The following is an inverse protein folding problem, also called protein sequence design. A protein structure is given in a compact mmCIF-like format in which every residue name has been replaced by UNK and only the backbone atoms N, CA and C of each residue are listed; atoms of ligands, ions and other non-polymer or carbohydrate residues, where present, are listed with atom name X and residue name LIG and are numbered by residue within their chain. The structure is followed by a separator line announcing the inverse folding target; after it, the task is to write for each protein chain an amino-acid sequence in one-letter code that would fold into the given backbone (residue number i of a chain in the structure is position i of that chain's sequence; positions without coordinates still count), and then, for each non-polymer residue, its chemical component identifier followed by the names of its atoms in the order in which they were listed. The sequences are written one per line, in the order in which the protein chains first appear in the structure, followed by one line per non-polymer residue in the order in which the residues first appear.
data_IF_475543649337
#
_entry.id   IF_475543649337
#
_cell.length_a   1.000
_cell.length_b   1.000
_cell.length_c   1.000
_cell.angle_alpha   90.00
_cell.angle_beta   90.00
_cell.angle_gamma   90.00
#
_symmetry.space_group_name_H-M   'P 1'
#
loop_
_entity.id
_entity.type
_entity.pdbx_description
1 polymer ?
#
# COMPACT_ATOMS: atom_id res chain seq x y z
N UNK A 1 13.05 32.46 3.32
CA UNK A 1 12.43 33.05 3.75
C UNK A 1 10.62 32.52 2.36
N UNK A 2 10.25 31.58 2.44
CA UNK A 2 9.65 31.19 1.77
C UNK A 2 8.14 32.08 1.63
N UNK A 3 7.62 32.71 0.42
CA UNK A 3 7.23 34.26 -0.15
C UNK A 3 5.76 33.88 0.48
N UNK A 4 5.89 34.30 1.98
CA UNK A 4 4.58 34.14 2.88
C UNK A 4 3.68 32.53 2.74
N UNK A 5 4.21 31.96 1.93
CA UNK A 5 3.89 30.27 2.47
C UNK A 5 3.52 29.52 3.70
N UNK A 6 2.74 29.40 4.43
CA UNK A 6 2.67 28.87 5.86
C UNK A 6 2.39 27.52 5.54
N UNK A 7 3.96 26.91 5.84
CA UNK A 7 3.66 25.06 5.79
C UNK A 7 4.44 24.34 7.00
N UNK A 8 4.14 23.48 7.67
CA UNK A 8 4.38 22.53 8.41
C UNK A 8 5.81 22.31 8.05
N UNK A 9 6.81 22.70 9.56
CA UNK A 9 8.07 22.72 9.75
C UNK A 9 8.00 21.26 9.80
N UNK A 10 9.64 21.15 8.82
CA UNK A 10 9.99 19.14 9.45
C UNK A 10 10.39 19.10 10.88
N UNK A 11 9.71 18.13 11.41
CA UNK A 11 10.13 17.63 12.66
C UNK A 11 11.80 17.15 13.05
N UNK A 12 12.09 17.48 14.31
CA UNK A 12 13.62 16.78 14.64
C UNK A 12 13.81 15.56 13.86
N UNK A 13 14.69 15.08 12.70
CA UNK A 13 15.52 13.86 11.89
C UNK A 13 14.47 13.86 10.89
N UNK A 14 13.46 14.92 10.96
CA UNK A 14 12.95 15.33 9.19
C UNK A 14 11.81 14.38 9.35
N UNK A 15 10.97 14.54 8.02
CA UNK A 15 9.45 13.63 7.68
C UNK A 15 9.98 12.32 7.90
N UNK A 16 8.81 11.62 8.29
CA UNK A 16 9.09 9.95 8.11
C UNK A 16 7.94 9.78 6.71
N UNK A 17 9.46 9.47 6.10
CA UNK A 17 9.29 8.51 4.40
C UNK A 17 8.42 7.42 4.65
N UNK A 18 7.11 7.83 3.48
CA UNK A 18 6.34 6.52 3.51
C UNK A 18 7.03 4.97 2.94
N UNK A 19 6.73 3.91 3.71
CA UNK A 19 7.37 2.43 2.59
C UNK A 19 6.51 2.46 2.08
N UNK A 20 6.15 2.76 0.61
CA UNK A 20 5.40 2.31 -0.93
C UNK A 20 6.61 0.93 -1.36
N UNK A 21 5.79 0.09 -1.73
CA UNK A 21 5.90 -1.04 -2.06
C UNK A 21 5.66 -1.07 -3.90
N UNK A 22 4.16 0.04 -3.84
CA UNK A 22 3.67 -0.36 -5.13
C UNK A 22 4.45 0.86 -6.38
N UNK A 23 4.88 0.44 -7.53
CA UNK A 23 5.38 1.19 -8.49
C UNK A 23 4.68 2.78 -8.29
N UNK A 24 5.26 3.89 -9.03
CA UNK A 24 4.50 4.72 -8.94
C UNK A 24 3.67 5.00 -10.36
N UNK A 25 3.82 4.12 -11.13
CA UNK A 25 3.25 3.65 -12.30
C UNK A 25 2.51 2.72 -12.32
N UNK A 26 1.56 2.12 -11.18
CA UNK A 26 0.67 1.17 -10.69
C UNK A 26 -0.92 2.24 -11.24
N UNK A 27 -1.26 1.01 -12.35
CA UNK A 27 -2.56 1.39 -13.58
C UNK A 27 -2.61 2.70 -13.76
N UNK A 28 -1.29 3.36 -14.55
CA UNK A 28 -1.22 4.64 -15.32
C UNK A 28 -0.87 4.22 -16.79
N UNK A 29 -1.97 4.45 -17.74
CA UNK A 29 -1.55 4.36 -19.07
C UNK A 29 -0.20 4.25 -19.68
N UNK A 30 -0.10 3.72 -20.74
CA UNK A 30 1.05 3.54 -21.52
C UNK A 30 1.54 4.66 -22.17
N UNK A 31 0.78 5.92 -22.68
CA UNK A 31 0.57 6.50 -22.92
C UNK A 31 1.28 7.96 -22.31
N UNK A 32 1.14 7.34 -21.13
CA UNK A 32 1.52 8.72 -19.79
C UNK A 32 2.86 8.05 -19.39
N UNK A 33 3.31 7.06 -19.22
CA UNK A 33 4.45 5.89 -19.10
C UNK A 33 5.45 6.83 -20.07
N UNK A 34 4.98 6.23 -21.76
CA UNK A 34 5.88 6.91 -22.63
C UNK A 34 6.10 8.53 -22.16
N UNK A 35 4.86 9.15 -22.30
CA UNK A 35 5.40 11.07 -22.42
C UNK A 35 6.05 11.58 -20.92
N UNK A 36 5.73 10.79 -20.03
CA UNK A 36 6.48 11.43 -18.86
C UNK A 36 8.09 10.67 -18.60
N UNK A 37 8.08 9.14 -19.09
CA UNK A 37 9.13 8.82 -19.21
C UNK A 37 10.59 9.53 -20.42
N UNK A 38 10.01 9.99 -21.39
CA UNK A 38 10.44 10.75 -22.17
C UNK A 38 10.87 12.57 -22.24
N UNK A 39 10.02 12.57 -21.48
CA UNK A 39 9.91 14.13 -20.89
C UNK A 39 11.58 14.66 -20.33
N UNK A 40 12.02 15.37 -21.12
CA UNK A 40 13.48 15.83 -20.42
C UNK A 40 13.35 17.29 -19.33
N UNK A 41 14.96 17.05 -19.08
CA UNK A 41 14.86 17.71 -17.80
C UNK A 41 14.39 17.05 -16.31
N UNK A 42 14.67 17.84 -14.97
CA UNK A 42 14.29 17.69 -14.18
C UNK A 42 12.84 17.10 -13.66
N UNK A 43 12.43 16.08 -13.15
CA UNK A 43 11.19 15.78 -12.83
C UNK A 43 11.34 14.75 -11.65
N UNK A 44 9.92 14.47 -11.21
CA UNK A 44 9.53 13.76 -9.86
C UNK A 44 8.17 13.08 -9.76
N UNK A 45 8.31 13.05 -8.55
CA UNK A 45 6.13 12.57 -8.39
C UNK A 45 5.98 12.85 -7.71
N UNK A 46 4.62 13.55 -7.58
CA UNK A 46 3.72 13.93 -6.02
C UNK A 46 2.98 13.28 -5.90
N UNK A 47 2.17 13.23 -4.86
CA UNK A 47 1.23 12.33 -4.18
C UNK A 47 0.80 13.00 -2.98
N UNK A 48 -1.11 13.20 -2.85
CA UNK A 48 -1.25 14.32 -2.52
C UNK A 48 -1.88 13.35 -1.11
N UNK A 49 -1.65 13.71 0.10
CA UNK A 49 -1.79 13.18 1.01
C UNK A 49 -3.32 12.69 1.18
N UNK A 50 -3.92 11.23 1.22
CA UNK A 50 -5.42 10.96 0.99
C UNK A 50 -5.79 10.75 -0.52
N UNK A 51 -4.96 10.79 -1.31
CA UNK A 51 -4.96 10.77 -2.71
C UNK A 51 -6.22 9.73 -2.75
N UNK A 52 -6.92 10.29 -4.07
CA UNK A 52 -8.11 8.83 -4.24
C UNK A 52 -7.84 9.61 -6.29
N UNK A 53 -7.85 8.22 -7.30
CA UNK A 53 -7.74 8.83 -8.34
C UNK A 53 -9.27 9.74 -8.67
N UNK A 54 -9.26 10.90 -9.65
CA UNK A 54 -10.09 10.92 -10.33
C UNK A 54 -9.78 11.70 -11.58
N UNK A 55 -10.73 11.21 -12.58
CA UNK A 55 -10.27 11.39 -13.69
C UNK A 55 -10.08 13.06 -14.25
N UNK A 56 -11.11 13.61 -13.59
CA UNK A 56 -10.95 15.09 -13.46
C UNK A 56 -10.22 15.50 -12.65
N UNK A 57 -8.69 15.73 -12.14
CA UNK A 57 -8.00 16.45 -10.99
C UNK A 57 -7.53 17.79 -11.40
N UNK A 58 -8.58 19.04 -11.68
CA UNK A 58 -8.48 19.81 -12.18
C UNK A 58 -7.96 20.65 -10.42
N UNK A 59 -9.04 20.90 -9.86
CA UNK A 59 -8.89 21.10 -8.52
C UNK A 59 -7.56 20.67 -7.50
N UNK A 60 -6.63 19.62 -7.80
CA UNK A 60 -6.08 19.11 -7.24
C UNK A 60 -4.28 19.51 -7.64
N UNK A 61 -5.12 19.61 -8.96
CA UNK A 61 -4.01 20.51 -10.03
C UNK A 61 -3.32 21.63 -9.67
N UNK A 62 -4.71 22.63 -9.30
CA UNK A 62 -4.77 23.56 -9.32
C UNK A 62 -4.14 24.12 -7.83
N UNK A 63 -4.84 23.39 -7.10
CA UNK A 63 -3.93 23.31 -5.42
C UNK A 63 -2.13 23.21 -5.45
N UNK A 64 -2.05 22.17 -6.13
CA UNK A 64 -0.51 21.78 -6.61
C UNK A 64 0.33 23.35 -7.54
N UNK A 65 -0.27 23.59 -8.03
CA UNK A 65 0.45 24.41 -8.99
C UNK A 65 -0.01 26.17 -8.23
N UNK A 66 -0.61 26.71 -7.38
CA UNK A 66 -0.82 27.09 -5.85
C UNK A 66 0.52 27.36 -5.74
N UNK A 67 0.58 26.36 -4.69
CA UNK A 67 1.37 26.03 -3.56
C UNK A 67 3.17 25.88 -4.09
N UNK A 68 3.09 24.73 -4.75
CA UNK A 68 4.31 24.23 -4.97
C UNK A 68 5.80 25.19 -5.34
N UNK A 69 4.92 25.82 -7.13
CA UNK A 69 6.34 27.13 -7.31
C UNK A 69 6.30 28.36 -5.94
N UNK A 70 5.52 28.69 -5.01
CA UNK A 70 6.15 29.50 -3.91
C UNK A 70 6.63 28.56 -2.87
N UNK A 71 6.79 27.34 -2.80
CA UNK A 71 7.59 26.58 -1.91
C UNK A 71 9.44 27.11 -2.43
N UNK A 72 9.57 26.49 -3.64
CA UNK A 72 10.60 26.71 -4.35
C UNK A 72 11.20 27.57 -5.17
N UNK A 73 10.11 28.62 -5.22
CA UNK A 73 10.42 30.22 -6.18
C UNK A 73 10.64 29.74 -7.31
N UNK A 74 9.86 28.62 -8.16
CA UNK A 74 9.65 28.24 -9.02
C UNK A 74 8.30 28.28 -10.00
N UNK A 75 8.39 29.33 -10.99
CA UNK A 75 7.10 29.65 -11.47
C UNK A 75 6.70 28.77 -13.09
N UNK A 76 7.59 28.35 -13.12
CA UNK A 76 7.76 27.49 -14.51
C UNK A 76 6.73 26.34 -14.11
N UNK A 77 6.42 25.58 -13.05
CA UNK A 77 6.49 24.13 -12.86
C UNK A 77 5.34 23.73 -13.53
N UNK A 78 5.21 22.24 -14.13
CA UNK A 78 4.08 21.94 -14.68
C UNK A 78 3.69 20.53 -13.73
N UNK A 79 2.20 20.16 -13.39
CA UNK A 79 2.25 19.15 -12.88
C UNK A 79 0.85 18.57 -13.45
N UNK A 80 1.06 17.15 -13.90
CA UNK A 80 0.47 16.33 -15.20
C UNK A 80 -0.31 14.92 -13.96
N UNK A 81 -1.78 15.55 -14.30
CA UNK A 81 -2.17 14.41 -13.85
C UNK A 81 -2.02 12.77 -14.18
N UNK A 82 -2.10 11.74 -13.39
CA UNK A 82 -2.02 10.54 -14.21
C UNK A 82 -3.69 10.07 -14.99
N UNK A 83 -3.60 9.22 -15.78
CA UNK A 83 -4.64 8.74 -16.65
C UNK A 83 -4.74 7.47 -16.03
N UNK A 84 -5.94 6.12 -15.69
CA UNK A 84 -6.20 5.59 -15.08
C UNK A 84 -6.32 4.11 -16.84
N UNK A 85 -5.88 3.42 -16.64
CA UNK A 85 -5.58 2.52 -17.68
C UNK A 85 -7.79 1.42 -17.85
N UNK A 86 -7.59 1.50 -16.66
CA UNK A 86 -9.30 0.43 -16.01
C UNK A 86 -9.87 1.10 -15.50
N UNK A 87 -10.66 1.17 -15.47
CA UNK A 87 -12.16 1.65 -14.62
C UNK A 87 -12.15 0.85 -13.18
N UNK A 88 -11.91 1.65 -12.36
CA UNK A 88 -11.80 1.67 -11.03
C UNK A 88 -12.79 1.33 -10.23
N UNK A 89 -13.55 -0.01 -9.64
CA UNK A 89 -13.95 -0.13 -8.89
C UNK A 89 -13.47 -0.14 -7.34
N UNK A 90 -12.37 -0.05 -7.37
CA UNK A 90 -11.62 0.12 -5.96
C UNK A 90 -11.36 1.29 -5.92
N UNK A 91 -12.40 1.84 -4.44
CA UNK A 91 -12.52 2.99 -3.74
C UNK A 91 -11.31 4.02 -3.87
N UNK A 92 -10.25 3.18 -3.55
CA UNK A 92 -8.78 4.39 -3.43
C UNK A 92 -7.72 3.53 -4.26
N UNK A 93 -7.99 3.20 -5.71
CA UNK A 93 -7.25 2.67 -6.33
C UNK A 93 -6.62 3.74 -7.22
N UNK A 94 -5.34 3.16 -7.57
CA UNK A 94 -4.16 4.03 -7.99
C UNK A 94 -5.08 3.94 -10.01
N UNK A 95 -4.28 4.96 -10.53
CA UNK A 95 -3.20 5.79 -10.05
C UNK A 95 -3.32 6.93 -9.31
N UNK A 96 -2.52 7.33 -8.32
CA UNK A 96 -2.57 8.72 -7.27
C UNK A 96 -1.47 9.78 -7.47
N UNK A 97 -0.39 9.10 -8.38
CA UNK A 97 0.87 10.00 -8.58
C UNK A 97 0.67 11.10 -9.82
N UNK A 98 1.33 12.23 -9.71
CA UNK A 98 1.10 13.14 -10.76
C UNK A 98 2.59 13.56 -11.02
N UNK A 99 2.58 13.70 -11.93
CA UNK A 99 4.24 14.22 -12.27
C UNK A 99 4.43 15.62 -12.10
N UNK A 100 5.86 16.00 -11.57
CA UNK A 100 5.97 17.41 -11.29
C UNK A 100 7.13 17.64 -12.63
N UNK A 101 7.13 18.77 -13.20
CA UNK A 101 8.21 18.91 -14.39
C UNK A 101 8.40 20.06 -14.63
N UNK A 102 9.03 20.86 -15.53
CA UNK A 102 9.50 21.66 -15.86
C UNK A 102 10.06 22.77 -14.95
N UNK A 103 10.54 21.95 -13.95
CA UNK A 103 10.90 22.47 -12.41
C UNK A 103 12.69 22.68 -12.54
N UNK A 104 13.52 23.66 -12.05
CA UNK A 104 14.66 23.22 -11.55
C UNK A 104 15.49 21.97 -10.86
N UNK A 105 16.65 21.40 -10.81
CA UNK A 105 17.28 20.55 -10.02
C UNK A 105 17.19 20.54 -9.10
N UNK A 106 17.63 22.42 -7.93
CA UNK A 106 18.09 22.64 -7.39
C UNK A 106 16.38 23.02 -6.35
N UNK A 107 15.37 23.01 -7.04
CA UNK A 107 14.26 22.99 -6.83
C UNK A 107 13.16 22.18 -6.20
N UNK A 108 14.15 20.96 -7.58
CA UNK A 108 13.36 19.68 -7.05
C UNK A 108 13.79 18.47 -6.30
N UNK A 109 15.11 19.40 -5.61
CA UNK A 109 16.26 18.23 -4.85
C UNK A 109 15.43 18.97 -3.38
N UNK A 110 15.18 20.76 -3.40
CA UNK A 110 14.76 21.01 -2.31
C UNK A 110 13.49 20.19 -1.67
N UNK A 111 12.80 19.77 -2.75
CA UNK A 111 11.02 19.03 -2.45
C UNK A 111 11.46 17.84 -1.78
N UNK A 112 12.03 16.94 -2.60
CA UNK A 112 12.13 15.54 -2.42
C UNK A 112 13.22 15.51 -1.52
N UNK A 113 14.42 16.23 -0.97
CA UNK A 113 14.67 16.49 0.54
C UNK A 113 13.79 16.19 1.81
N UNK A 114 12.72 17.40 1.64
CA UNK A 114 12.08 17.34 2.31
C UNK A 114 11.14 16.48 2.45
N UNK A 115 11.05 15.67 1.40
CA UNK A 115 9.60 14.58 1.10
C UNK A 115 8.16 15.23 1.28
N UNK A 116 7.81 15.58 2.47
CA UNK A 116 6.65 15.91 3.19
C UNK A 116 6.83 17.09 3.08
N UNK A 117 5.19 17.64 2.31
CA UNK A 117 4.66 19.21 2.74
C UNK A 117 3.36 19.16 3.00
N UNK A 118 3.26 20.21 4.06
CA UNK A 118 1.53 20.34 4.24
C UNK A 118 1.32 21.69 4.83
N UNK A 119 0.38 22.41 3.91
CA UNK A 119 0.08 23.60 3.75
C UNK A 119 -1.49 23.57 4.11
N UNK A 120 -1.84 24.73 4.51
CA UNK A 120 -3.10 24.82 4.32
C UNK A 120 -4.30 24.72 3.32
N UNK A 121 -3.63 24.59 2.43
CA UNK A 121 -4.21 24.16 1.00
C UNK A 121 -3.92 23.21 0.97
N UNK A 122 -2.90 22.32 0.85
CA UNK A 122 -3.03 20.84 0.37
C UNK A 122 -1.56 20.06 1.20
N UNK A 123 -1.67 19.18 1.42
CA UNK A 123 -0.54 18.15 2.43
C UNK A 123 -0.15 17.28 0.44
N UNK A 124 0.63 16.45 0.80
CA UNK A 124 1.39 16.00 -0.31
C UNK A 124 2.99 15.73 0.15
N UNK A 125 3.56 14.37 -0.95
CA UNK A 125 4.84 13.48 -0.51
C UNK A 125 5.55 14.39 -1.85
N UNK A 126 6.69 13.94 -2.14
CA UNK A 126 7.22 14.43 -3.13
C UNK A 126 8.24 13.61 -3.20
N UNK A 127 8.49 12.79 -4.61
CA UNK A 127 9.18 11.68 -4.47
C UNK A 127 10.60 12.48 -6.00
N UNK A 128 11.92 11.78 -5.70
CA UNK A 128 12.25 11.63 -6.99
C UNK A 128 11.48 10.70 -8.04
N UNK A 129 11.62 10.85 -9.42
CA UNK A 129 11.62 10.16 -10.41
C UNK A 129 11.79 8.71 -10.58
N UNK A 130 13.34 8.33 -10.52
CA UNK A 130 13.78 7.33 -10.08
C UNK A 130 13.64 7.29 -8.49
N UNK A 131 12.53 6.46 -8.32
CA UNK A 131 12.08 5.91 -6.97
C UNK A 131 13.02 5.19 -6.22
N UNK A 132 13.97 5.36 -5.06
CA UNK A 132 14.45 4.72 -4.21
C UNK A 132 14.02 3.16 -4.10
N UNK A 133 14.35 2.08 -3.91
CA UNK A 133 13.77 0.82 -3.73
C UNK A 133 13.72 1.29 -1.97
N UNK A 134 11.54 0.73 -1.73
CA UNK A 134 11.66 0.88 -0.33
C UNK A 134 12.66 -0.39 0.35
N UNK A 135 12.25 0.16 1.71
CA UNK A 135 12.87 -1.36 2.95
C UNK A 135 11.96 -1.96 3.36
N UNK A 136 10.64 -1.74 3.36
CA UNK A 136 9.55 -2.61 4.19
C UNK A 136 9.45 -4.02 3.14
N UNK A 137 10.08 -4.70 4.12
CA UNK A 137 9.84 -6.29 3.40
C UNK A 137 8.33 -6.83 3.06
N UNK A 138 7.54 -7.04 4.81
CA UNK A 138 6.93 -7.73 5.11
C UNK A 138 6.02 -7.32 6.45
N UNK A 139 4.86 -7.96 7.07
CA UNK A 139 4.37 -7.71 8.03
C UNK A 139 4.03 -9.40 8.76
N UNK A 140 4.93 -9.86 9.75
CA UNK A 140 4.95 -11.30 10.26
C UNK A 140 3.54 -11.03 11.20
N UNK A 141 2.92 -12.34 11.58
CA UNK A 141 1.61 -12.16 12.84
C UNK A 141 2.50 -13.86 13.25
N UNK A 142 1.65 -13.77 14.45
CA UNK A 142 1.68 -15.16 15.40
C UNK A 142 2.80 -15.55 16.07
N UNK A 143 3.69 -14.34 15.90
CA UNK A 143 4.64 -14.47 17.03
C UNK A 143 4.10 -14.33 19.04
N UNK A 144 4.33 -14.71 20.13
CA UNK A 144 3.79 -15.22 21.75
C UNK A 144 4.74 -14.28 21.57
N UNK A 145 5.58 -12.63 21.25
CA UNK A 145 6.62 -12.13 21.98
C UNK A 145 6.43 -11.02 22.60
N UNK A 146 7.26 -10.22 23.76
CA UNK A 146 6.56 -8.41 24.01
C UNK A 146 7.31 -7.63 22.90
N UNK A 147 6.90 -6.50 23.27
CA UNK A 147 7.00 -5.41 22.57
C UNK A 147 8.10 -4.67 22.89
N UNK A 148 9.33 -5.26 22.36
CA UNK A 148 11.04 -4.66 23.18
C UNK A 148 11.79 -5.15 22.16
N UNK A 149 12.97 -4.58 22.05
CA UNK A 149 13.74 -4.34 21.51
C UNK A 149 14.72 -5.82 21.29
N UNK A 150 14.72 -6.81 22.22
CA UNK A 150 15.42 -7.79 22.23
C UNK A 150 14.68 -8.67 21.72
N UNK A 151 12.96 -8.52 21.65
CA UNK A 151 11.79 -9.43 20.98
C UNK A 151 12.40 -9.10 19.09
N UNK A 152 12.77 -8.03 19.10
CA UNK A 152 13.13 -7.39 17.36
C UNK A 152 14.04 -8.05 16.93
N UNK A 153 14.85 -8.15 18.18
CA UNK A 153 16.28 -8.39 17.70
C UNK A 153 16.14 -10.00 17.42
N UNK A 154 15.52 -10.97 18.27
CA UNK A 154 15.23 -11.92 18.36
C UNK A 154 14.68 -12.92 16.96
N UNK A 155 13.50 -12.23 16.42
CA UNK A 155 12.67 -12.25 15.38
C UNK A 155 13.88 -11.91 14.34
N UNK A 156 14.63 -11.13 13.94
CA UNK A 156 15.60 -10.56 13.14
C UNK A 156 17.15 -11.66 12.80
N UNK A 157 16.78 -12.37 13.74
CA UNK A 157 18.00 -13.61 13.56
C UNK A 157 17.21 -14.48 13.37
N UNK A 158 16.26 -15.06 12.97
CA UNK A 158 15.39 -16.24 12.96
C UNK A 158 15.48 -15.84 11.80
N UNK A 159 14.59 -14.82 10.91
CA UNK A 159 14.57 -14.40 9.43
C UNK A 159 15.28 -14.41 9.09
N UNK A 160 16.89 -14.23 9.10
CA UNK A 160 18.01 -14.16 8.94
C UNK A 160 18.60 -15.28 8.41
N UNK A 161 18.54 -16.53 9.18
CA UNK A 161 18.47 -17.84 9.83
C UNK A 161 18.03 -18.47 8.78
N UNK A 162 16.73 -18.14 8.20
CA UNK A 162 16.23 -19.07 7.26
C UNK A 162 15.94 -18.41 5.80
N UNK A 163 16.25 -17.09 5.65
CA UNK A 163 16.48 -16.65 4.49
C UNK A 163 18.04 -16.83 4.06
N UNK A 164 18.70 -17.12 5.00
CA UNK A 164 20.62 -17.78 4.77
C UNK A 164 19.84 -19.04 4.15
N UNK A 165 19.25 -19.81 4.48
CA UNK A 165 19.13 -21.57 5.11
C UNK A 165 18.44 -21.61 3.52
N UNK A 166 17.41 -20.49 2.65
CA UNK A 166 16.81 -20.73 1.50
C UNK A 166 17.96 -20.47 -0.09
N UNK A 167 18.43 -21.11 -0.70
CA UNK A 167 19.60 -20.79 -1.53
C UNK A 167 18.94 -20.01 -2.57
N UNK A 168 17.86 -20.29 -2.74
CA UNK A 168 16.95 -19.58 -4.10
C UNK A 168 16.91 -18.17 -3.39
N UNK A 169 16.51 -17.70 -2.31
CA UNK A 169 16.18 -16.33 -2.16
C UNK A 169 17.76 -15.54 -1.67
N UNK A 170 18.66 -16.16 -1.49
CA UNK A 170 20.23 -15.63 -1.60
C UNK A 170 20.42 -15.71 -3.20
N UNK A 171 20.07 -16.89 -3.99
CA UNK A 171 20.37 -16.80 -5.60
C UNK A 171 19.85 -16.03 -6.20
N UNK A 172 18.29 -15.53 -5.79
CA UNK A 172 17.71 -14.22 -6.91
C UNK A 172 18.38 -12.81 -6.70
N UNK A 173 19.25 -12.71 -5.09
CA UNK A 173 19.47 -11.10 -4.55
C UNK A 173 20.67 -11.22 -5.79
N UNK A 174 22.14 -12.21 -5.92
CA UNK A 174 22.97 -12.10 -6.42
C UNK A 174 22.68 -12.23 -7.71
N UNK A 175 21.98 -12.74 -8.47
CA UNK A 175 21.44 -13.22 -10.32
C UNK A 175 21.39 -11.68 -10.58
N UNK A 176 20.44 -11.08 -9.68
CA UNK A 176 19.79 -9.86 -10.50
C UNK A 176 20.32 -8.57 -9.80
N UNK A 177 21.60 -8.17 -9.27
CA UNK A 177 22.29 -7.30 -8.49
C UNK A 177 23.26 -6.72 -9.78
N UNK A 178 24.30 -6.12 -9.25
CA UNK A 178 25.21 -5.80 -10.16
C UNK A 178 26.44 -7.00 -10.06
N UNK A 179 26.98 -7.34 -10.97
CA UNK A 179 27.77 -8.40 -11.39
C UNK A 179 29.00 -8.84 -10.01
N UNK A 180 29.63 -7.26 -9.66
CA UNK A 180 30.70 -7.00 -9.32
C UNK A 180 30.39 -7.17 -7.22
N UNK A 181 28.67 -7.03 -7.17
CA UNK A 181 28.58 -7.10 -5.53
C UNK A 181 28.08 -8.22 -5.33
N UNK A 182 29.17 -8.84 -5.51
CA UNK A 182 29.44 -10.45 -5.10
C UNK A 182 29.04 -10.82 -3.46
N UNK A 183 28.41 -9.95 -2.27
CA UNK A 183 27.81 -9.55 -1.27
C UNK A 183 26.55 -9.26 -1.39
N UNK A 184 25.75 -9.17 -2.44
CA UNK A 184 24.40 -8.00 -2.37
C UNK A 184 23.49 -8.78 -1.58
N UNK A 185 23.60 -10.25 -1.58
CA UNK A 185 22.71 -11.07 -0.38
C UNK A 185 23.03 -10.88 0.57
N UNK A 186 24.30 -11.17 1.32
CA UNK A 186 24.61 -11.50 2.79
C UNK A 186 24.48 -9.95 3.08
N UNK A 187 24.91 -8.62 2.75
CA UNK A 187 24.61 -7.54 2.97
C UNK A 187 22.77 -7.34 3.36
N UNK A 188 22.07 -7.48 2.19
CA UNK A 188 20.60 -7.31 2.45
C UNK A 188 20.40 -8.35 3.50
N UNK A 189 20.48 -9.31 3.62
CA UNK A 189 19.78 -10.20 4.84
C UNK A 189 20.45 -9.36 6.18
N UNK A 190 21.53 -9.30 5.87
CA UNK A 190 22.48 -8.88 7.13
C UNK A 190 21.54 -7.55 7.19
N UNK A 191 21.18 -6.77 6.67
CA UNK A 191 20.24 -5.32 6.76
C UNK A 191 18.83 -5.84 7.44
N UNK A 192 18.72 -6.22 7.91
CA UNK A 192 17.22 -7.05 8.46
C UNK A 192 17.07 -6.62 9.61
N UNK A 193 16.03 -5.42 9.51
CA UNK A 193 15.85 -5.05 10.72
C UNK A 193 14.13 -5.02 10.95
N UNK A 194 13.84 -5.20 12.24
CA UNK A 194 12.46 -5.62 12.71
C UNK A 194 11.73 -4.64 13.97
N UNK A 195 10.95 -4.21 13.48
CA UNK A 195 10.09 -3.12 14.50
C UNK A 195 8.34 -3.60 14.57
N UNK A 196 8.28 -3.99 16.03
CA UNK A 196 6.87 -4.35 16.72
C UNK A 196 6.54 -3.36 16.15
N UNK A 197 4.91 -3.52 16.00
CA UNK A 197 3.92 -2.55 16.15
C UNK A 197 1.93 -3.25 16.51
N UNK A 198 1.86 -2.80 17.36
CA UNK A 198 0.47 -2.66 17.95
C UNK A 198 -0.69 -2.64 17.28
N UNK A 199 -1.71 -3.14 16.68
CA UNK A 199 -2.50 -2.72 16.23
C UNK A 199 -3.69 -3.63 16.87
N UNK A 200 -4.64 -2.73 16.49
CA UNK A 200 -6.15 -3.04 17.17
C UNK A 200 -6.64 -3.87 15.48
N UNK A 201 -7.28 -5.06 16.31
CA UNK A 201 -7.91 -5.94 15.55
C UNK A 201 -9.52 -5.69 15.48
N UNK A 202 -10.22 -6.27 14.83
CA UNK A 202 -12.06 -6.70 14.60
C UNK A 202 -12.10 -7.26 16.21
N UNK A 203 -13.19 -6.74 16.90
CA UNK A 203 -13.23 -6.88 18.45
C UNK A 203 -13.03 -6.15 19.10
N UNK A 204 -11.67 -4.89 18.80
CA UNK A 204 -10.79 -4.10 19.56
C UNK A 204 -10.45 -4.80 20.64
N UNK A 205 -9.56 -5.73 20.17
CA UNK A 205 -8.64 -6.49 20.70
C UNK A 205 -7.08 -6.40 20.31
N UNK A 206 -6.00 -5.88 21.20
CA UNK A 206 -5.11 -5.74 20.46
C UNK A 206 -4.44 -6.81 19.95
N UNK A 207 -3.47 -6.63 19.00
CA UNK A 207 -2.23 -7.63 18.60
C UNK A 207 -0.70 -7.16 17.94
N UNK A 208 -0.07 -7.79 18.20
CA UNK A 208 1.27 -7.35 18.19
C UNK A 208 1.98 -7.92 17.26
N UNK A 209 2.16 -7.04 15.94
CA UNK A 209 3.04 -7.45 14.43
C UNK A 209 3.82 -7.00 14.44
N UNK A 210 4.56 -7.81 13.29
CA UNK A 210 7.01 -7.71 13.08
C UNK A 210 6.44 -7.24 11.72
N UNK A 211 7.01 -5.42 11.82
CA UNK A 211 7.54 -5.21 10.25
C UNK A 211 8.80 -5.43 10.14
N UNK A 212 8.99 -5.98 8.99
CA UNK A 212 10.47 -6.69 8.68
C UNK A 212 10.99 -5.45 7.57
N UNK A 213 12.03 -5.21 7.35
CA UNK A 213 12.93 -3.92 6.39
C UNK A 213 13.90 -4.24 6.26
N UNK A 214 14.44 -4.48 4.90
CA UNK A 214 16.38 -4.52 4.71
C UNK A 214 16.71 -2.98 4.07
N UNK A 215 17.91 -3.19 3.82
CA UNK A 215 18.46 -2.16 2.88
C UNK A 215 18.61 -3.53 1.34
N UNK A 216 18.23 -2.96 0.46
CA UNK A 216 18.28 -3.76 -0.93
C UNK A 216 19.64 -2.95 -1.70
N UNK A 217 19.88 -3.87 -2.19
CA UNK A 217 20.97 -3.64 -3.07
C UNK A 217 20.89 -2.40 -4.30
N UNK A 218 21.83 -1.52 -4.13
CA UNK A 218 21.19 0.12 -4.84
C UNK A 218 21.15 -0.40 -6.57
N UNK A 219 22.13 -1.62 -7.25
CA UNK A 219 21.57 -2.30 -8.57
C UNK A 219 20.45 -2.69 -8.84
N UNK A 220 19.62 -3.32 -7.77
CA UNK A 220 18.28 -4.03 -7.74
C UNK A 220 17.56 -3.30 -8.29
N UNK A 221 16.74 -3.70 -9.63
CA UNK A 221 15.40 -3.06 -10.03
C UNK A 221 14.44 -3.35 -9.14
N UNK A 222 13.41 -2.67 -9.14
CA UNK A 222 11.99 -2.39 -8.00
C UNK A 222 10.93 -3.89 -8.41
N UNK A 223 11.25 -3.99 -9.50
CA UNK A 223 10.28 -5.24 -10.23
C UNK A 223 10.94 -6.51 -9.16
N UNK A 224 12.19 -6.59 -9.47
CA UNK A 224 12.94 -7.88 -8.68
C UNK A 224 12.87 -7.86 -7.27
N UNK A 225 13.13 -6.49 -6.65
CA UNK A 225 12.82 -6.34 -5.46
C UNK A 225 11.09 -6.74 -5.21
N UNK A 226 10.29 -6.68 -5.49
CA UNK A 226 9.31 -7.20 -5.32
C UNK A 226 8.84 -8.16 -5.14
N UNK A 227 9.66 -8.79 -6.40
CA UNK A 227 9.43 -10.68 -6.43
C UNK A 227 10.53 -11.17 -5.43
N UNK A 228 11.41 -10.42 -4.88
CA UNK A 228 11.89 -11.26 -3.59
C UNK A 228 11.44 -11.43 -2.38
N UNK A 229 10.74 -9.86 -2.39
CA UNK A 229 9.79 -9.32 -1.33
C UNK A 229 8.85 -10.68 -1.24
N UNK A 230 8.02 -11.22 -2.38
CA UNK A 230 7.08 -12.04 -2.50
C UNK A 230 7.04 -13.28 -2.03
N UNK A 231 8.86 -14.01 -2.42
CA UNK A 231 9.09 -14.90 -2.20
C UNK A 231 9.27 -15.22 -0.52
N UNK A 232 9.99 -14.33 -0.02
CA UNK A 232 10.60 -14.05 1.62
C UNK A 232 8.96 -14.32 2.23
N UNK A 233 7.58 -13.28 1.71
CA UNK A 233 6.41 -13.43 1.95
C UNK A 233 5.70 -14.98 2.09
N UNK A 234 6.54 -15.67 1.53
CA UNK A 234 5.90 -17.35 0.97
C UNK A 234 6.33 -18.05 2.55
N UNK A 235 7.51 -17.65 2.75
CA UNK A 235 8.04 -18.26 4.43
C UNK A 235 7.53 -18.13 5.16
N UNK A 236 8.01 -19.75 5.93
CA UNK A 236 7.42 -20.52 7.46
C UNK A 236 8.20 -20.03 8.22
N UNK A 237 7.99 -19.06 9.53
CA UNK A 237 9.32 -18.87 10.33
C UNK A 237 9.52 -18.92 12.10
N UNK A 238 9.82 -20.57 11.85
CA UNK A 238 9.29 -21.30 13.06
C UNK A 238 9.98 -20.41 14.61
N UNK A 239 9.62 -20.73 15.34
CA UNK A 239 10.23 -20.64 16.74
C UNK A 239 10.26 -21.68 17.78
N UNK A 240 11.16 -22.09 18.63
CA UNK A 240 10.88 -23.57 19.47
C UNK A 240 10.05 -23.26 20.59
N UNK A 241 9.66 -22.01 21.11
CA UNK A 241 8.79 -21.16 22.17
C UNK A 241 7.83 -20.83 22.23
N UNK A 242 8.13 -19.30 20.99
CA UNK A 242 7.19 -18.02 20.60
C UNK A 242 6.20 -18.48 19.58
N UNK A 243 5.74 -19.23 19.10
CA UNK A 243 4.97 -19.47 17.86
C UNK A 243 5.44 -19.23 16.84
N UNK A 244 5.00 -19.46 15.52
CA UNK A 244 5.27 -19.36 14.17
C UNK A 244 4.84 -18.28 13.33
N UNK A 245 5.71 -17.44 12.43
CA UNK A 245 5.47 -16.11 12.17
C UNK A 245 5.32 -16.55 10.81
N UNK A 246 4.24 -16.07 10.30
CA UNK A 246 4.09 -16.09 8.90
C UNK A 246 3.27 -14.40 8.53
N UNK A 247 3.46 -14.12 7.19
CA UNK A 247 3.39 -12.67 6.57
C UNK A 247 1.93 -12.43 6.67
N UNK A 248 1.20 -11.62 6.45
CA UNK A 248 0.24 -10.75 6.31
C UNK A 248 -0.17 -11.16 4.72
N UNK A 249 -0.96 -11.29 4.44
CA UNK A 249 -1.44 -11.34 3.24
C UNK A 249 -2.75 -10.82 2.26
N UNK A 250 -2.47 -10.89 1.46
CA UNK A 250 -4.38 -9.87 0.61
C UNK A 250 -4.56 -8.82 1.42
N UNK A 251 -5.95 -9.06 2.08
CA UNK A 251 -6.83 -8.01 2.83
C UNK A 251 -6.49 -8.13 4.68
N UNK A 252 -5.47 -8.64 4.90
CA UNK A 252 -4.31 -8.19 6.15
C UNK A 252 -3.21 -7.97 5.63
N UNK A 253 -3.23 -7.53 4.70
CA UNK A 253 -1.65 -7.01 4.19
C UNK A 253 -1.93 -5.05 4.87
N UNK A 254 -0.98 -4.41 5.85
CA UNK A 254 -1.31 -3.12 6.52
C UNK A 254 -1.20 -2.30 5.22
N UNK A 255 -2.03 -1.29 5.03
CA UNK A 255 -1.89 0.03 3.75
C UNK A 255 -3.05 1.21 4.50
N UNK A 256 -1.86 1.97 4.41
CA UNK A 256 -2.28 3.02 5.18
C UNK A 256 -2.77 3.99 3.87
N UNK A 257 -4.33 4.70 4.43
CA UNK A 257 -4.87 5.70 3.20
C UNK A 257 -4.29 6.83 3.31
N UNK A 258 -3.48 7.20 3.65
CA UNK A 258 -2.88 8.50 3.86
C UNK A 258 -1.60 8.96 2.93
N UNK A 259 -0.90 7.78 3.53
CA UNK A 259 0.56 8.07 2.59
C UNK A 259 0.71 7.14 1.66
N UNK A 260 -0.11 6.03 1.55
CA UNK A 260 0.42 4.64 0.84
C UNK A 260 0.80 3.75 1.22
N UNK A 261 1.61 4.05 2.61
CA UNK A 261 2.90 2.84 2.94
C UNK A 261 1.95 1.35 3.51
N UNK A 262 2.66 0.73 3.16
CA UNK A 262 2.53 -0.82 3.42
C UNK A 262 3.28 -1.33 5.24
N UNK A 263 3.69 -0.26 6.05
CA UNK A 263 4.42 -0.58 7.45
C UNK A 263 3.31 -0.05 8.20
N UNK A 264 2.76 0.91 7.90
CA UNK A 264 1.39 0.98 9.17
C UNK A 264 -0.03 0.79 8.73
N UNK A 265 -0.88 0.88 9.30
CA UNK A 265 -2.79 1.14 9.43
C UNK A 265 -2.87 2.70 9.68
N UNK A 266 -3.81 2.97 8.51
CA UNK A 266 -4.24 4.31 8.84
C UNK A 266 -4.01 5.38 10.09
N UNK A 267 -4.55 4.55 10.98
CA UNK A 267 -5.03 4.66 11.99
C UNK A 267 -3.65 5.14 13.30
N UNK A 268 -2.22 4.68 12.86
CA UNK A 268 -1.16 4.63 12.81
C UNK A 268 -0.04 5.69 11.60
N UNK A 269 -0.66 6.36 11.32
CA UNK A 269 -0.22 7.31 10.27
C UNK A 269 0.96 8.69 10.75
N UNK A 270 2.26 8.54 11.19
CA UNK A 270 2.98 9.38 11.62
C UNK A 270 2.96 10.74 11.57
N UNK A 271 2.48 10.96 10.47
CA UNK A 271 2.18 12.40 9.62
C UNK A 271 1.03 13.26 10.61
N UNK A 272 -0.18 12.88 10.47
CA UNK A 272 -1.04 13.39 11.22
C UNK A 272 -1.15 14.23 13.00
N UNK A 273 0.16 13.31 13.16
CA UNK A 273 0.78 13.68 14.67
C UNK A 273 1.68 14.81 14.67
N UNK A 274 2.52 15.24 13.64
CA UNK A 274 3.96 16.21 13.33
C UNK A 274 2.50 17.47 13.91
N UNK A 275 3.58 18.16 14.50
CA UNK A 275 3.44 19.81 15.33
C UNK A 275 2.89 20.80 14.07
N UNK A 276 2.15 21.12 14.24
CA UNK A 276 1.59 22.11 13.19
C UNK A 276 1.20 21.74 11.82
N UNK A 277 0.86 19.96 11.54
CA UNK A 277 -0.17 19.31 10.31
C UNK A 277 -1.09 19.84 9.86
N UNK A 278 -1.29 20.72 8.61
CA UNK A 278 -1.98 21.01 8.48
C UNK A 278 -3.27 19.85 7.37
N UNK A 279 -3.08 19.16 7.20
CA UNK A 279 -3.39 17.78 6.49
C UNK A 279 -4.60 17.42 7.52
N UNK A 280 -5.21 16.02 6.97
CA UNK A 280 -6.69 15.60 7.95
C UNK A 280 -5.65 15.24 9.25
N UNK A 281 -6.41 15.69 10.03
CA UNK A 281 -6.08 15.07 11.50
C UNK A 281 -6.80 13.33 11.90
N UNK A 282 -6.29 12.96 12.62
CA UNK A 282 -6.19 10.83 13.03
C UNK A 282 -7.66 11.45 13.21
N UNK A 283 -8.25 11.89 14.07
CA UNK A 283 -10.28 11.59 14.07
C UNK A 283 -11.35 11.87 13.15
N UNK A 284 -10.47 12.75 12.03
CA UNK A 284 -11.21 12.95 10.95
C UNK A 284 -11.14 11.74 10.13
N UNK A 285 -10.23 10.90 10.29
CA UNK A 285 -9.36 10.00 9.69
C UNK A 285 -10.06 8.72 10.22
N UNK A 286 -10.62 8.73 10.80
CA UNK A 286 -10.98 7.30 11.76
C UNK A 286 -12.74 7.20 11.55
N UNK A 287 -13.33 8.50 11.32
CA UNK A 287 -14.76 8.95 11.22
C UNK A 287 -15.44 8.48 9.50
N UNK A 288 -14.06 8.86 8.74
CA UNK A 288 -14.50 8.32 7.45
C UNK A 288 -14.27 6.68 6.95
N UNK A 289 -13.17 6.42 7.91
CA UNK A 289 -12.70 5.02 7.48
C UNK A 289 -13.72 4.49 8.08
N UNK A 290 -14.65 4.69 8.87
CA UNK A 290 -16.22 3.89 9.54
C UNK A 290 -16.86 3.81 8.72
N UNK A 291 -17.48 4.77 8.19
CA UNK A 291 -18.70 5.10 7.30
C UNK A 291 -18.00 4.49 5.66
N UNK A 292 -16.70 4.24 5.48
CA UNK A 292 -16.34 3.63 4.26
C UNK A 292 -16.37 2.28 4.41
N UNK A 293 -15.90 1.47 5.90
CA UNK A 293 -16.33 0.45 6.04
C UNK A 293 -17.40 -0.58 5.66
N UNK A 294 -18.50 0.32 6.37
CA UNK A 294 -19.75 -0.16 6.19
C UNK A 294 -20.68 0.02 5.32
N UNK A 295 -19.99 0.63 4.52
CA UNK A 295 -20.48 0.96 2.98
C UNK A 295 -20.34 -0.50 1.96
N UNK A 296 -18.61 -0.60 2.35
CA UNK A 296 -18.29 -1.81 1.67
C UNK A 296 -18.65 -3.61 1.82
N UNK A 297 -18.91 -3.36 3.55
CA UNK A 297 -20.09 -4.84 3.70
C UNK A 297 -21.84 -4.82 3.29
N UNK A 298 -22.14 -3.32 2.89
CA UNK A 298 -23.70 -3.29 2.43
C UNK A 298 -23.35 -3.85 1.06
N UNK A 299 -22.22 -3.83 -0.12
CA UNK A 299 -22.22 -3.86 -1.12
C UNK A 299 -22.00 -5.26 -1.68
N UNK A 300 -20.94 -5.48 -0.26
CA UNK A 300 -20.67 -7.27 -0.65
C UNK A 300 -22.01 -8.16 -0.34
N UNK A 301 -22.97 -7.48 0.16
CA UNK A 301 -24.68 -8.78 0.64
C UNK A 301 -25.68 -8.38 -0.21
N UNK A 302 -25.08 -7.77 -1.68
CA UNK A 302 -26.03 -7.41 -2.36
C UNK A 302 -25.52 -7.97 -3.66
N UNK A 303 -24.56 -8.91 -3.46
CA UNK A 303 -24.38 -9.61 -4.94
C UNK A 303 -25.20 -10.69 -5.13
N UNK A 304 -25.89 -10.71 -6.11
CA UNK A 304 -26.75 -12.07 -6.13
C UNK A 304 -26.12 -13.41 -5.97
N UNK A 305 -26.43 -14.06 -5.21
CA UNK A 305 -25.76 -15.28 -5.25
C UNK A 305 -26.53 -16.57 -6.74
N UNK A 306 -26.08 -16.38 -7.86
CA UNK A 306 -26.00 -16.98 -8.80
C UNK A 306 -25.81 -18.27 -8.58
N UNK A 307 -27.13 -19.03 -8.12
CA UNK A 307 -27.94 -20.76 -7.77
C UNK A 307 -27.45 -21.63 -8.63
N UNK A 308 -26.60 -22.11 -7.60
CA UNK A 308 -26.05 -23.76 -7.75
C UNK A 308 -27.42 -24.36 -7.71
N UNK A 309 -28.25 -24.64 -9.25
CA UNK A 309 -28.91 -25.28 -9.37
C UNK A 309 -28.71 -26.48 -11.02
N UNK A 310 -28.19 -27.51 -10.58
CA UNK A 310 -28.44 -28.84 -12.05
C UNK A 310 -27.53 -29.75 -11.58
N UNK A 311 -27.92 -30.19 -9.92
CA UNK A 311 -27.54 -31.72 -9.64
C UNK A 311 -28.02 -32.82 -10.86
N UNK A 312 -27.82 -33.23 -11.92
CA UNK A 312 -27.79 -33.94 -12.74
C UNK A 312 -28.04 -35.63 -12.16
N UNK A 313 -28.57 -35.94 -10.98
CA UNK A 313 -28.69 -37.32 -11.16
C UNK A 313 -28.94 -38.29 -11.82
N UNK A 314 -28.80 -39.41 -12.19
CA UNK A 314 -28.98 -40.50 -12.81
C UNK A 314 -28.93 -41.73 -12.15
N UNK A 315 -30.19 -42.12 -11.36
CA UNK A 315 -30.32 -42.83 -11.35
C UNK A 315 -32.33 -43.50 -10.50
N UNK A 316 -33.18 -44.20 -11.39
CA UNK A 316 -32.49 -45.75 -12.11
C UNK A 316 -34.33 -46.33 -10.94
N UNK A 317 -35.03 -46.62 -11.96
CA UNK A 317 -35.89 -48.05 -11.78
C UNK A 317 -36.69 -47.78 -11.20
N UNK A 318 -38.05 -48.26 -10.98
CA UNK A 318 -39.50 -49.22 -10.55
C UNK A 318 -40.28 -48.69 -9.77
N UNK A 319 -41.86 -49.44 -10.06
CA UNK A 319 -42.41 -49.72 -9.66
C UNK A 319 -43.39 -48.35 -9.64
N UNK A 320 -45.08 -48.52 -9.66
CA UNK A 320 -46.19 -49.65 -9.80
C UNK A 320 -47.53 -49.02 -9.16
N UNK A 321 -48.44 -49.16 -9.60
CA UNK A 321 -49.53 -48.97 -8.59
C UNK A 321 -50.27 -47.41 -9.01
N UNK A 322 -51.53 -47.22 -9.24
CA UNK A 322 -52.50 -48.01 -9.40
C UNK A 322 -53.81 -47.45 -8.79
N UNK A 323 -55.25 -46.65 -8.56
CA UNK A 323 -55.95 -46.53 -7.97
C UNK A 323 -56.36 -44.75 -7.36
N UNK A 324 -57.09 -44.13 -7.81
CA UNK A 324 -58.32 -44.96 -8.31
C UNK A 324 -59.26 -43.69 -7.71
N UNK A 325 -60.51 -42.95 -8.51
CA UNK A 325 -61.31 -42.64 -7.73
C UNK A 325 -61.85 -41.37 -7.06
N UNK A 326 -62.84 -40.40 -6.83
CA UNK A 326 -64.07 -39.89 -7.33
C UNK A 326 -64.63 -39.21 -6.90
N UNK A 327 -65.31 -38.08 -7.51
CA UNK A 327 -66.46 -37.36 -6.68
C UNK A 327 -65.59 -36.18 -5.75
N UNK A 328 -66.31 -34.88 -5.81
CA UNK A 328 -67.97 -34.40 -5.71
C UNK A 328 -67.96 -32.79 -5.82
N UNK A 329 -68.41 -32.03 -6.91
CA UNK A 329 -69.74 -31.34 -6.48
C UNK A 329 -69.79 -30.64 -6.20
N UNK A 330 -70.08 -29.41 -6.64
CA UNK A 330 -70.63 -27.97 -5.47
C UNK A 330 -70.27 -26.97 -5.91
N UNK A 331 -70.78 -25.69 -6.36
CA UNK A 331 -71.77 -25.30 -6.09
C UNK A 331 -71.96 -23.59 -6.31
N UNK A 332 -72.70 -23.20 -7.10
CA UNK A 332 -72.92 -21.61 -7.64
C UNK A 332 -73.22 -20.66 -6.39
N UNK A 333 -72.97 -19.42 -6.88
CA UNK A 333 -73.47 -17.93 -6.46
C UNK A 333 -73.58 -17.91 -4.56
N UNK A 334 -73.09 -16.54 -4.60
CA UNK A 334 -74.29 -15.00 -5.21
C UNK A 334 -72.95 -14.26 -6.05
#
# INVERSE_FOLDING_TARGET
MTNGQQYTAPPPGGFPRPECVESPWRNTTDRNRADWGAQAGPKGWVRVYRAKYTANARDVVSKLLFVIPRLVEAPGVVISPPTSREDLDERLAAPWNFLISSISEEALTRLTDQCTWSTPTISFMVFPFDMPLPRYVMTLQNFSLADDIESNKYIARIIKAKLKSIKEASDFITKHSAADDTKAAENTIESIDVKSLEITITGGQTDLIWNIYCTPPKSLDFFHFLEWCTAARGLVFETDRFGTGVARMGKEQLFCVGCKSYDHPTGLCPLPRIVGWFGPSVQSVSSEDKTLQQADERNERKAPKSGRGAGKSQNGYRGGGKGGNRNTRGGRRH
#
